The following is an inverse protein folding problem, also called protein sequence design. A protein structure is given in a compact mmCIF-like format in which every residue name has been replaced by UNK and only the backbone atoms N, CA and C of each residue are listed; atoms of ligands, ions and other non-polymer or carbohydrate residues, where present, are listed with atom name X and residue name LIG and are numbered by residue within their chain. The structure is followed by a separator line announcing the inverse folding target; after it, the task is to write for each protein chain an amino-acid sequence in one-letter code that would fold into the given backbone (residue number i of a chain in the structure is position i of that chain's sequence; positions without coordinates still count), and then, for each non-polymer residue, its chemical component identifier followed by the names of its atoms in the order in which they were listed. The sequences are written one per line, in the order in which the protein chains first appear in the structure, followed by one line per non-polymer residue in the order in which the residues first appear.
data_IF_580758101374
#
_entry.id   IF_580758101374
#
_cell.length_a   1.000
_cell.length_b   1.000
_cell.length_c   1.000
_cell.angle_alpha   90.00
_cell.angle_beta   90.00
_cell.angle_gamma   90.00
#
_symmetry.space_group_name_H-M   'P 1'
#
loop_
_entity.id
_entity.type
_entity.pdbx_description
1 polymer ?
#
# COMPACT_ATOMS: atom_id res chain seq x y z
N UNK A 1 4.61 9.04 18.80
CA UNK A 1 5.14 8.08 17.60
C UNK A 1 4.92 8.88 16.40
N UNK A 2 5.67 9.18 15.40
CA UNK A 2 5.30 9.59 13.60
C UNK A 2 4.16 8.14 13.24
N UNK A 3 3.28 8.94 12.61
CA UNK A 3 2.64 7.91 11.64
C UNK A 3 2.95 7.22 11.04
N UNK A 4 3.19 6.29 10.29
CA UNK A 4 3.89 5.41 9.28
C UNK A 4 2.81 6.08 8.19
N UNK A 5 3.58 6.50 7.20
CA UNK A 5 2.41 6.78 5.57
C UNK A 5 2.86 5.60 4.62
N UNK A 6 1.77 5.34 3.74
CA UNK A 6 2.07 4.83 2.61
C UNK A 6 3.67 5.12 1.64
N UNK A 7 3.79 6.20 1.87
CA UNK A 7 5.26 6.43 1.55
C UNK A 7 6.37 6.36 2.19
N UNK A 8 6.56 6.25 3.08
CA UNK A 8 7.47 6.04 4.05
C UNK A 8 7.72 4.33 4.03
N UNK A 9 6.94 3.57 3.98
CA UNK A 9 7.11 2.33 3.26
C UNK A 9 7.22 1.63 2.31
N UNK A 10 7.09 2.31 0.82
CA UNK A 10 7.83 2.64 -0.47
C UNK A 10 9.13 3.32 -0.60
N UNK A 11 9.01 4.41 0.21
CA UNK A 11 11.11 4.79 0.29
C UNK A 11 12.23 3.95 0.83
N UNK A 12 11.31 3.04 0.96
CA UNK A 12 12.56 1.50 1.52
C UNK A 12 12.68 0.87 0.32
N UNK A 13 12.49 0.95 -0.27
CA UNK A 13 12.28 -0.14 -1.75
C UNK A 13 13.35 -0.22 -2.55
N UNK A 14 14.21 -0.39 -3.76
CA UNK A 14 14.24 -0.27 -4.89
C UNK A 14 13.63 0.70 -5.73
N UNK A 15 14.41 1.02 -6.37
CA UNK A 15 13.65 2.13 -7.65
C UNK A 15 12.46 1.89 -8.30
N UNK A 16 13.22 0.47 -9.02
CA UNK A 16 11.93 -0.38 -9.65
C UNK A 16 10.84 -0.67 -9.18
N UNK A 17 10.87 -1.27 -7.89
CA UNK A 17 10.02 -1.85 -6.71
C UNK A 17 8.92 -0.65 -6.71
N UNK A 18 9.53 1.01 -6.49
CA UNK A 18 8.64 2.34 -6.20
C UNK A 18 8.01 2.13 -6.82
N UNK A 19 8.63 2.23 -8.90
CA UNK A 19 8.18 2.73 -9.47
C UNK A 19 6.81 1.44 -10.10
N UNK A 20 6.96 0.17 -9.91
CA UNK A 20 5.91 -1.04 -10.13
C UNK A 20 4.57 -0.79 -9.07
N UNK A 21 5.23 -0.32 -7.69
CA UNK A 21 4.04 -0.27 -6.51
C UNK A 21 3.73 1.42 -7.13
N UNK A 22 4.07 2.22 -7.48
CA UNK A 22 3.17 3.33 -7.72
C UNK A 22 2.22 3.00 -8.61
N UNK A 23 3.09 2.50 -9.98
CA UNK A 23 1.56 2.69 -10.85
C UNK A 23 0.64 1.48 -10.18
N UNK A 24 0.99 0.27 -9.34
CA UNK A 24 -0.31 -0.53 -9.17
C UNK A 24 -0.99 0.48 -8.25
N UNK A 25 -0.91 1.28 -7.57
CA UNK A 25 -1.56 2.40 -6.29
C UNK A 25 -2.38 2.96 -7.20
N UNK A 26 -2.02 3.78 -8.44
CA UNK A 26 -2.98 4.31 -9.25
C UNK A 26 -3.93 3.53 -9.79
N UNK A 27 -3.58 2.48 -10.51
CA UNK A 27 -4.61 1.88 -11.31
C UNK A 27 -5.44 0.85 -10.18
N UNK A 28 -5.57 0.68 -8.52
CA UNK A 28 -6.40 0.59 -7.76
C UNK A 28 -7.30 1.08 -7.75
N UNK A 29 -7.18 2.59 -7.31
CA UNK A 29 -7.70 3.89 -6.73
C UNK A 29 -8.66 4.30 -8.01
N UNK A 30 -7.69 4.32 -9.03
CA UNK A 30 -8.41 4.83 -10.78
C UNK A 30 -9.97 3.59 -10.87
N UNK A 31 -9.40 2.20 -10.33
CA UNK A 31 -10.61 1.04 -10.86
C UNK A 31 -11.77 0.76 -9.94
N UNK A 32 -11.12 1.63 -8.57
CA UNK A 32 -12.12 1.62 -7.14
C UNK A 32 -12.49 2.73 -6.49
N UNK A 33 -12.65 3.67 -7.30
CA UNK A 33 -12.59 5.13 -6.61
C UNK A 33 -13.07 5.04 -5.23
N UNK A 34 -14.02 4.48 -4.77
CA UNK A 34 -14.62 4.41 -3.11
C UNK A 34 -13.26 4.16 -2.04
N UNK A 35 -12.33 3.27 -2.53
CA UNK A 35 -11.21 2.95 -1.89
C UNK A 35 -10.41 4.09 -1.24
N UNK A 36 -9.85 3.81 -0.36
CA UNK A 36 -8.33 4.55 0.61
C UNK A 36 -7.47 4.37 1.11
N UNK A 37 -6.13 4.72 0.65
CA UNK A 37 -5.54 3.44 1.30
C UNK A 37 -4.72 4.02 2.61
N UNK A 38 -4.16 2.58 3.13
CA UNK A 38 -3.75 2.92 4.43
C UNK A 38 -2.28 2.27 4.94
N UNK A 39 -1.23 2.27 5.77
CA UNK A 39 -0.50 1.98 5.92
C UNK A 39 -0.53 0.79 7.45
N UNK A 40 0.09 0.15 7.23
CA UNK A 40 0.04 -1.12 8.43
C UNK A 40 1.16 -1.45 8.73
N UNK A 41 1.90 -0.13 9.55
CA UNK A 41 3.43 -0.31 9.87
C UNK A 41 3.71 -1.72 10.69
N UNK A 42 2.97 -1.79 11.31
CA UNK A 42 3.53 -3.68 12.38
C UNK A 42 3.45 -4.56 11.15
N UNK A 43 2.92 -4.11 10.31
CA UNK A 43 2.77 -5.40 9.16
C UNK A 43 3.92 -5.77 7.98
N UNK A 44 3.87 -3.74 8.08
CA UNK A 44 5.02 -3.32 6.72
C UNK A 44 4.17 -3.51 5.52
N UNK A 45 2.90 -3.01 5.45
CA UNK A 45 2.36 -3.19 3.86
C UNK A 45 1.45 -1.97 3.97
N UNK A 46 0.62 -1.84 2.73
CA UNK A 46 -0.18 -1.15 2.66
C UNK A 46 -1.60 -1.81 2.08
N UNK A 47 -2.42 -1.64 2.89
CA UNK A 47 -3.86 -1.80 2.53
C UNK A 47 -4.97 -0.71 1.81
N UNK A 48 -5.81 -1.36 1.16
CA UNK A 48 -6.86 -0.27 0.87
C UNK A 48 -8.02 -0.68 1.40
N UNK A 49 -8.94 0.51 1.77
CA UNK A 49 -10.31 -0.04 2.63
C UNK A 49 -11.36 0.67 1.92
N UNK A 50 -12.51 -0.06 1.98
CA UNK A 50 -13.56 1.22 1.60
C UNK A 50 -14.07 2.04 2.60
N UNK A 51 -14.60 2.75 3.27
CA UNK A 51 -15.24 3.74 4.27
C UNK A 51 -16.10 3.21 4.70
N UNK A 52 -16.91 2.31 3.92
CA UNK A 52 -18.19 1.94 4.40
C UNK A 52 -18.24 0.33 4.92
N UNK A 53 -16.89 -0.45 4.56
CA UNK A 53 -17.04 -1.98 5.29
C UNK A 53 -15.35 -2.29 4.92
N UNK A 54 -15.15 -3.39 5.74
CA UNK A 54 -13.91 -3.77 6.29
C UNK A 54 -13.11 -5.08 5.04
N UNK A 55 -13.14 -4.38 3.59
CA UNK A 55 -12.38 -5.03 2.66
C UNK A 55 -11.09 -4.79 2.96
N UNK A 56 -9.87 -5.36 3.12
CA UNK A 56 -8.83 -5.04 2.68
C UNK A 56 -7.86 -5.87 1.98
N UNK A 57 -7.47 -4.96 0.58
CA UNK A 57 -6.83 -5.62 -0.70
C UNK A 57 -5.46 -5.59 0.20
N UNK A 58 -4.38 -6.97 0.21
CA UNK A 58 -3.27 -7.32 1.02
C UNK A 58 -2.52 -7.42 -0.07
N UNK A 59 -1.30 -6.54 -0.18
CA UNK A 59 -0.28 -7.45 -1.03
C UNK A 59 1.11 -7.72 -0.56
N UNK A 60 1.19 -8.57 -0.30
CA UNK A 60 2.57 -9.53 0.11
C UNK A 60 3.41 -9.60 -0.35
N UNK A 61 4.88 -8.84 -0.56
CA UNK A 61 5.76 -9.04 -1.12
C UNK A 61 6.90 -9.59 0.15
N UNK A 62 7.02 -10.72 -0.34
CA UNK A 62 8.03 -12.06 0.80
C UNK A 62 8.94 -11.79 0.54
N UNK A 63 10.16 -11.05 0.74
CA UNK A 63 11.57 -11.40 0.79
C UNK A 63 12.28 -12.76 0.90
N UNK A 64 12.08 -13.74 -0.14
CA UNK A 64 12.59 -14.61 0.24
C UNK A 64 13.89 -14.73 0.08
N UNK A 65 14.50 -15.33 1.05
CA UNK A 65 16.33 -15.53 2.02
C UNK A 65 17.24 -16.71 0.68
#
# INVERSE_FOLDING_TARGET
MKDTTTNDIIEEHTPSVKKLVNKLRKFILNAVPEIYEKALPGWHVIGFRYTDGDISVQYFHSKTR
#
